data_IF_261669365609
#
_entry.id   IF_261669365609
#
_cell.length_a   1.000
_cell.length_b   1.000
_cell.length_c   1.000
_cell.angle_alpha   90.00
_cell.angle_beta   90.00
_cell.angle_gamma   90.00
#
_symmetry.space_group_name_H-M   'P 1'
#
loop_
_entity.id
_entity.type
_entity.pdbx_description
1 polymer ?
#
# COMPACT_ATOMS: atom_id res chain seq x y z
N UNK A 1 55.88 -39.12 -7.75
CA UNK A 1 55.23 -37.39 -7.64
C UNK A 1 53.84 -37.40 -8.82
N UNK A 2 52.91 -37.95 -8.05
CA UNK A 2 52.14 -37.67 -8.81
C UNK A 2 51.77 -35.94 -8.65
N UNK A 3 51.21 -35.14 -9.56
CA UNK A 3 50.67 -33.59 -9.28
C UNK A 3 49.33 -33.86 -9.66
N UNK A 4 48.29 -33.94 -8.39
CA UNK A 4 46.85 -34.04 -8.58
C UNK A 4 46.17 -32.92 -8.65
N UNK A 5 45.89 -32.13 -10.23
CA UNK A 5 45.19 -31.07 -10.28
C UNK A 5 43.86 -31.22 -9.84
N UNK A 6 43.42 -30.38 -8.76
CA UNK A 6 42.36 -29.96 -8.91
C UNK A 6 41.41 -29.05 -9.98
N UNK A 7 40.52 -29.45 -10.48
CA UNK A 7 39.77 -28.59 -11.29
C UNK A 7 38.73 -27.82 -10.26
N UNK A 8 38.77 -26.99 -10.16
CA UNK A 8 37.72 -26.02 -9.55
C UNK A 8 36.76 -25.72 -10.44
N UNK A 9 35.49 -26.41 -10.22
CA UNK A 9 34.39 -25.82 -10.99
C UNK A 9 33.64 -24.66 -10.46
N UNK A 10 34.12 -23.59 -11.11
CA UNK A 10 33.82 -22.15 -11.13
C UNK A 10 32.00 -22.74 -11.43
N UNK A 11 31.17 -22.30 -10.57
CA UNK A 11 29.87 -22.28 -10.59
C UNK A 11 29.20 -20.96 -10.95
N UNK A 12 29.72 -20.45 -11.96
CA UNK A 12 29.15 -18.94 -12.64
C UNK A 12 27.77 -18.81 -11.88
N UNK A 13 27.54 -18.32 -10.72
CA UNK A 13 26.20 -18.05 -9.88
C UNK A 13 25.49 -17.12 -10.92
N UNK A 14 24.89 -17.62 -11.74
CA UNK A 14 23.49 -17.71 -12.64
C UNK A 14 22.47 -16.69 -11.45
N UNK A 15 22.70 -15.59 -10.59
CA UNK A 15 22.46 -14.32 -10.28
C UNK A 15 20.64 -13.94 -11.31
N UNK A 16 19.94 -14.83 -10.35
CA UNK A 16 18.66 -14.33 -11.42
C UNK A 16 18.38 -12.97 -11.28
N UNK A 17 18.20 -12.50 -12.19
CA UNK A 17 18.04 -10.87 -12.70
C UNK A 17 16.82 -9.87 -11.89
N UNK A 18 17.01 -9.52 -10.51
CA UNK A 18 15.76 -8.89 -10.48
C UNK A 18 14.85 -7.94 -11.42
N UNK A 19 13.66 -8.07 -11.28
CA UNK A 19 12.57 -7.15 -12.22
C UNK A 19 11.60 -7.42 -11.68
N UNK A 20 11.57 -6.10 -10.76
CA UNK A 20 10.57 -5.64 -10.06
C UNK A 20 9.68 -5.05 -10.88
N UNK A 21 8.19 -4.99 -10.29
CA UNK A 21 7.06 -3.98 -11.25
C UNK A 21 7.04 -2.46 -10.82
N UNK A 22 7.78 -1.18 -11.35
CA UNK A 22 7.93 -0.26 -11.27
C UNK A 22 6.78 0.44 -12.08
N UNK A 23 5.71 1.27 -10.95
CA UNK A 23 4.98 2.03 -11.12
C UNK A 23 4.88 3.60 -11.14
N UNK A 24 4.67 4.97 -11.34
CA UNK A 24 3.86 5.89 -10.98
C UNK A 24 3.53 6.13 -9.46
N UNK A 25 3.61 7.01 -8.85
CA UNK A 25 3.13 7.00 -7.65
C UNK A 25 2.89 5.73 -6.56
N UNK A 26 4.42 5.34 -6.22
CA UNK A 26 4.11 4.10 -4.97
C UNK A 26 3.54 4.46 -3.79
N UNK A 27 3.78 5.67 -3.52
CA UNK A 27 3.13 6.16 -2.20
C UNK A 27 1.70 5.39 -2.21
N UNK A 28 1.08 5.00 -2.81
CA UNK A 28 -0.14 4.21 -2.97
C UNK A 28 -0.53 2.70 -2.60
N UNK A 29 0.55 2.40 -2.17
CA UNK A 29 1.05 1.08 -2.48
C UNK A 29 2.04 0.81 -0.46
N UNK A 30 1.93 1.75 0.02
CA UNK A 30 2.18 1.99 1.42
C UNK A 30 0.79 2.32 2.75
N UNK A 31 0.79 1.84 3.58
CA UNK A 31 -0.18 1.33 4.48
C UNK A 31 -0.78 2.89 4.78
N UNK A 32 -1.66 3.62 5.09
CA UNK A 32 -2.01 4.75 5.35
C UNK A 32 -2.15 4.76 6.78
N UNK A 33 -2.29 3.77 7.31
CA UNK A 33 -2.55 3.54 9.21
C UNK A 33 -1.64 2.57 10.05
N UNK A 34 -1.51 3.15 11.06
CA UNK A 34 -0.74 2.41 12.08
C UNK A 34 -1.29 0.80 12.33
N UNK A 35 -2.70 0.84 12.17
CA UNK A 35 -3.23 -0.83 12.47
C UNK A 35 -2.91 -1.32 11.58
N UNK A 36 -3.12 -1.08 10.15
CA UNK A 36 -2.82 -1.82 9.12
C UNK A 36 -1.48 -2.51 9.02
N UNK A 37 -0.47 -1.30 9.33
CA UNK A 37 0.80 -1.44 9.14
C UNK A 37 1.76 -2.38 10.25
N UNK A 38 0.85 -2.31 11.61
CA UNK A 38 1.30 -3.09 12.60
C UNK A 38 0.85 -4.49 12.26
N UNK A 39 -0.20 -5.18 11.53
CA UNK A 39 -0.77 -6.02 11.07
C UNK A 39 0.19 -6.73 9.71
N UNK A 40 1.40 -6.65 9.23
CA UNK A 40 1.89 -7.16 7.95
C UNK A 40 0.96 -6.41 6.83
N UNK A 41 1.01 -4.64 6.85
CA UNK A 41 -0.24 -4.40 5.70
C UNK A 41 -0.99 -5.33 5.08
N UNK A 42 -1.72 -6.09 5.88
CA UNK A 42 -3.17 -6.80 6.21
C UNK A 42 -4.38 -6.17 6.29
N UNK A 43 -4.92 -5.77 5.68
CA UNK A 43 -6.22 -4.92 5.84
C UNK A 43 -7.64 -5.26 5.18
N UNK A 44 -7.59 -6.03 3.98
CA UNK A 44 -8.60 -6.34 2.69
C UNK A 44 -9.86 -6.86 3.72
N UNK A 45 -9.82 -7.79 4.67
CA UNK A 45 -10.78 -8.45 5.16
C UNK A 45 -10.95 -8.12 7.00
N UNK A 46 -10.16 -7.37 7.60
CA UNK A 46 -9.75 -6.98 9.19
C UNK A 46 -11.67 -6.35 9.06
N UNK A 47 -11.62 -6.27 10.33
CA UNK A 47 -13.10 -5.35 10.64
C UNK A 47 -12.85 -4.22 10.64
N UNK A 48 -14.02 -3.01 10.15
CA UNK A 48 -14.29 -1.84 9.61
C UNK A 48 -13.60 -0.92 10.45
N UNK A 49 -12.73 -0.12 10.24
CA UNK A 49 -12.66 1.39 11.00
C UNK A 49 -12.89 1.87 10.06
N UNK A 50 -11.96 3.99 10.76
CA UNK A 50 -12.04 5.07 9.51
C UNK A 50 -11.54 4.90 8.45
N UNK A 51 -10.71 3.70 8.37
CA UNK A 51 -9.10 3.69 7.26
C UNK A 51 -9.28 3.11 6.04
N UNK A 52 -11.26 2.11 6.32
CA UNK A 52 -11.57 1.03 5.45
C UNK A 52 -11.50 1.35 4.32
N UNK A 53 -11.30 2.62 3.77
CA UNK A 53 -11.84 3.25 2.64
C UNK A 53 -10.36 3.21 1.51
N UNK A 54 -9.55 3.19 1.97
CA UNK A 54 -8.24 3.00 1.48
C UNK A 54 -7.75 1.90 1.10
N UNK A 55 -8.48 0.59 1.28
CA UNK A 55 -8.33 -0.75 1.72
C UNK A 55 -9.73 -1.76 0.72
N UNK A 56 -10.40 -1.50 1.23
CA UNK A 56 -11.98 -2.33 1.17
C UNK A 56 -13.28 -1.02 1.21
N UNK A 57 -13.34 -0.63 0.50
CA UNK A 57 -14.67 0.08 0.79
C UNK A 57 -15.64 -0.10 1.12
N UNK A 58 -15.72 -1.65 0.95
CA UNK A 58 -17.36 -2.52 0.77
C UNK A 58 -17.59 -2.77 2.28
N UNK A 59 -16.20 -2.49 3.34
CA UNK A 59 -16.32 -2.93 4.90
C UNK A 59 -16.78 -1.86 5.22
N UNK A 60 -16.79 -0.40 4.86
CA UNK A 60 -17.24 1.24 5.54
C UNK A 60 -18.70 0.94 5.91
N UNK A 61 -19.63 0.39 5.33
CA UNK A 61 -21.12 0.34 5.46
C UNK A 61 -20.95 -0.41 6.91
N UNK A 62 -20.96 -1.10 6.90
CA UNK A 62 -20.24 -2.43 8.55
C UNK A 62 -19.92 -1.65 9.50
N UNK A 63 -19.52 -0.25 9.93
CA UNK A 63 -18.93 0.47 10.59
C UNK A 63 -20.14 0.59 11.52
N UNK A 64 -19.92 0.18 13.29
CA UNK A 64 -20.97 0.67 14.27
C UNK A 64 -21.42 1.76 14.28
N UNK A 65 -20.24 3.08 14.29
CA UNK A 65 -20.52 4.34 14.55
C UNK A 65 -20.66 4.91 13.59
N UNK A 66 -21.47 5.96 13.68
CA UNK A 66 -22.07 6.89 12.65
C UNK A 66 -21.67 7.45 11.67
N UNK A 67 -20.19 7.80 12.66
CA UNK A 67 -19.76 8.62 11.56
C UNK A 67 -17.90 8.48 12.27
N UNK A 68 -17.15 7.99 11.85
CA UNK A 68 -15.22 7.92 11.94
C UNK A 68 -14.33 8.72 11.27
N UNK A 69 -13.53 9.44 11.89
CA UNK A 69 -12.20 10.22 11.35
C UNK A 69 -11.00 9.60 11.86
N UNK A 70 -10.02 9.28 10.48
CA UNK A 70 -8.51 8.93 10.84
C UNK A 70 -7.86 9.99 10.85
N UNK A 71 -6.61 10.10 11.67
CA UNK A 71 -4.85 11.11 10.58
C UNK A 71 -4.07 9.99 11.17
N UNK A 72 -3.03 9.86 10.26
CA UNK A 72 -1.94 9.23 10.36
C UNK A 72 -1.08 9.79 10.36
N UNK A 73 0.15 9.75 10.55
CA UNK A 73 1.77 10.76 10.68
C UNK A 73 2.71 9.44 10.25
N UNK A 74 3.44 9.61 8.76
CA UNK A 74 4.43 8.30 9.30
C UNK A 74 5.83 9.27 8.19
N UNK A 75 6.24 9.34 9.49
CA UNK A 75 7.76 10.18 9.10
C UNK A 75 8.70 9.21 8.35
N UNK A 76 9.42 9.44 7.41
CA UNK A 76 10.29 8.33 6.60
C UNK A 76 12.07 8.95 6.55
N UNK A 77 12.59 7.81 6.51
CA UNK A 77 13.99 7.94 6.53
C UNK A 77 14.30 9.68 7.17
N UNK A 78 13.61 9.87 8.19
CA UNK A 78 14.26 10.88 9.20
C UNK A 78 15.78 10.23 9.97
N UNK A 79 16.22 8.83 10.23
CA UNK A 79 17.97 8.40 10.94
C UNK A 79 18.46 8.78 9.85
N UNK A 80 18.09 8.77 8.32
CA UNK A 80 19.21 9.34 7.35
C UNK A 80 19.51 10.66 7.34
N UNK A 81 18.94 11.37 7.95
CA UNK A 81 18.73 13.25 7.50
C UNK A 81 18.12 13.41 7.04
N UNK A 82 17.58 13.15 6.33
CA UNK A 82 16.87 13.21 5.14
C UNK A 82 15.51 14.20 6.19
N UNK A 83 15.45 15.58 5.94
CA UNK A 83 14.07 16.29 6.25
C UNK A 83 12.47 16.20 5.39
N UNK A 84 11.54 16.86 5.84
CA UNK A 84 10.53 16.97 5.62
C UNK A 84 10.24 15.29 4.30
N UNK A 85 10.38 14.33 4.74
CA UNK A 85 9.76 12.89 4.21
C UNK A 85 9.13 12.64 5.03
N UNK A 86 7.84 12.55 4.84
CA UNK A 86 6.54 11.79 5.38
C UNK A 86 5.41 11.11 4.51
N UNK A 87 4.48 10.74 4.83
CA UNK A 87 3.05 10.75 4.62
C UNK A 87 2.35 11.00 5.52
N UNK A 88 1.00 11.52 5.17
CA UNK A 88 -0.02 12.13 6.03
C UNK A 88 -0.85 11.06 5.46
N UNK A 89 -1.84 10.82 6.16
CA UNK A 89 -3.29 10.25 5.47
C UNK A 89 -4.30 11.06 6.94
N UNK A 90 -5.52 11.48 5.94
CA UNK A 90 -6.62 11.33 6.66
C UNK A 90 -7.46 11.15 5.85
N UNK A 91 -8.57 10.04 6.96
CA UNK A 91 -9.95 8.93 6.12
C UNK A 91 -11.07 9.80 6.88
N UNK A 92 -12.27 8.98 6.60
CA UNK A 92 -13.68 9.25 7.49
C UNK A 92 -14.44 8.61 6.60
N UNK A 93 -15.52 8.40 7.29
CA UNK A 93 -16.70 7.98 6.69
C UNK A 93 -17.88 8.62 7.34
N UNK A 94 -19.39 8.85 6.86
CA UNK A 94 -20.57 8.98 7.26
C UNK A 94 -21.61 7.65 7.07
N UNK A 95 -22.13 7.59 7.88
CA UNK A 95 -23.06 6.41 7.18
C UNK A 95 -24.57 7.48 7.04
N UNK A 96 -25.21 7.08 5.82
CA UNK A 96 -25.83 7.45 5.35
C UNK A 96 -27.11 7.48 6.64
N UNK A 97 -27.07 5.59 6.37
CA UNK A 97 -28.08 4.94 7.28
C UNK A 97 -27.73 3.53 8.10
N UNK A 98 -28.77 2.63 8.06
CA UNK A 98 -28.24 0.99 8.23
C UNK A 98 -27.08 0.43 6.96
N UNK A 99 -27.56 0.75 5.82
CA UNK A 99 -26.86 -0.05 4.98
C UNK A 99 -26.00 0.37 4.86
N UNK A 100 -26.20 1.88 4.49
CA UNK A 100 -25.01 2.92 3.30
C UNK A 100 -24.07 3.59 4.05
N UNK A 101 -22.89 4.15 3.48
CA UNK A 101 -21.84 4.75 4.13
C UNK A 101 -21.31 5.63 3.16
N UNK A 102 -21.21 7.02 2.72
CA UNK A 102 -19.80 7.79 2.55
C UNK A 102 -18.59 7.89 2.92
N UNK A 103 -17.65 7.50 2.09
CA UNK A 103 -16.20 7.49 2.48
C UNK A 103 -15.29 8.71 1.86
N UNK A 104 -14.32 9.47 2.60
CA UNK A 104 -13.55 10.31 1.95
C UNK A 104 -11.76 9.81 2.44
N UNK A 105 -10.84 10.32 1.49
CA UNK A 105 -9.84 9.89 2.00
C UNK A 105 -8.76 11.01 1.17
N UNK A 106 -8.06 11.13 1.73
CA UNK A 106 -6.46 12.13 1.78
C UNK A 106 -5.25 11.35 1.87
N UNK A 107 -4.51 11.16 0.79
CA UNK A 107 -3.42 10.66 0.90
C UNK A 107 -2.25 12.16 0.31
N UNK A 108 -1.12 12.46 1.04
CA UNK A 108 -0.27 13.51 0.92
C UNK A 108 1.34 12.90 0.81
N UNK A 109 1.82 12.50 0.36
CA UNK A 109 3.29 11.98 0.54
C UNK A 109 4.51 13.08 0.04
N UNK A 110 4.95 13.68 1.02
CA UNK A 110 6.17 14.75 0.57
C UNK A 110 7.82 13.81 0.29
N UNK A 111 8.28 14.05 -0.81
CA UNK A 111 9.23 13.49 -0.52
C UNK A 111 10.64 14.70 -0.27
N UNK A 112 10.88 15.19 0.43
CA UNK A 112 11.29 16.09 0.79
C UNK A 112 12.17 17.27 -0.01
N UNK A 113 13.40 17.97 0.55
CA UNK A 113 13.59 18.91 -0.18
C UNK A 113 14.88 18.59 -1.26
N UNK A 114 14.73 19.21 -2.23
CA UNK A 114 16.06 19.45 -2.91
C UNK A 114 16.10 20.48 -3.60
N UNK A 115 17.59 20.21 -3.44
CA UNK A 115 18.66 21.61 -3.26
C UNK A 115 19.23 21.79 -5.01
N UNK A 116 19.06 22.43 -5.77
CA UNK A 116 19.25 22.69 -7.51
C UNK A 116 20.88 23.84 -6.80
N UNK A 117 21.84 23.24 -7.46
CA UNK A 117 23.34 24.23 -7.55
C UNK A 117 23.39 24.14 -9.02
N UNK A 118 24.42 25.18 -8.82
CA UNK A 118 25.02 25.72 -10.72
C UNK A 118 25.95 25.10 -10.32
N UNK A 119 26.79 25.08 -11.31
CA UNK A 119 28.25 24.43 -11.45
C UNK A 119 29.49 24.89 -10.23
N UNK A 120 29.63 25.98 -9.29
CA UNK A 120 30.19 26.53 -8.49
C UNK A 120 29.47 25.59 -7.36
N UNK A 121 28.09 24.98 -6.81
CA UNK A 121 27.82 24.70 -5.84
C UNK A 121 26.39 25.64 -5.11
N UNK A 122 26.55 26.99 -6.36
CA UNK A 122 25.76 27.45 -5.60
C UNK A 122 24.03 27.27 -4.95
N UNK A 123 23.61 28.02 -4.74
CA UNK A 123 21.88 27.09 -4.65
C UNK A 123 21.37 27.85 -5.69
N UNK A 124 20.45 27.52 -6.43
CA UNK A 124 19.69 28.19 -7.29
C UNK A 124 18.23 28.30 -7.21
N UNK A 125 17.77 26.89 -6.81
CA UNK A 125 16.60 26.55 -6.20
C UNK A 125 16.07 25.82 -5.34
N UNK A 126 15.57 25.62 -4.02
CA UNK A 126 14.56 24.14 -3.58
C UNK A 126 13.39 24.00 -4.49
N UNK A 127 13.15 22.65 -4.19
CA UNK A 127 12.17 22.18 -4.59
C UNK A 127 11.89 21.01 -3.87
N UNK A 128 10.24 21.57 -3.82
CA UNK A 128 9.31 19.90 -2.90
C UNK A 128 8.80 18.93 -3.46
N UNK A 129 9.32 17.81 -4.06
CA UNK A 129 8.27 16.91 -4.67
C UNK A 129 7.83 16.71 -3.71
N UNK A 130 6.17 16.48 -3.97
CA UNK A 130 4.97 15.77 -3.74
C UNK A 130 3.96 15.19 -4.78
N UNK A 131 3.62 14.39 -3.90
CA UNK A 131 2.24 12.87 -4.86
C UNK A 131 1.17 13.43 -3.60
N UNK A 132 -0.12 13.26 -3.90
CA UNK A 132 -1.25 13.80 -3.27
C UNK A 132 -2.46 12.50 -4.58
N UNK A 133 -3.22 12.45 -3.17
CA UNK A 133 -4.17 10.79 -3.89
C UNK A 133 -5.52 11.80 -2.79
N UNK A 134 -6.65 12.08 -3.90
CA UNK A 134 -8.08 12.26 -3.03
C UNK A 134 -8.67 11.37 -3.60
N UNK A 135 -9.89 11.04 -2.67
CA UNK A 135 -10.61 9.80 -3.13
C UNK A 135 -12.27 10.20 -2.13
N UNK A 136 -13.19 9.57 -2.76
CA UNK A 136 -14.35 9.53 -2.42
C UNK A 136 -15.37 8.13 -2.38
N UNK A 137 -15.65 7.74 -1.95
CA UNK A 137 -16.15 6.25 -1.82
C UNK A 137 -17.47 6.49 -1.61
N UNK A 138 -18.43 5.26 -1.79
CA UNK A 138 -19.57 4.60 -1.74
C UNK A 138 -19.62 3.23 -1.22
N UNK A 139 -20.35 2.92 0.00
CA UNK A 139 -20.60 1.75 0.12
C UNK A 139 -22.08 1.21 0.81
N UNK A 140 -22.32 -0.13 0.26
CA UNK A 140 -23.28 -0.43 0.27
C UNK A 140 -23.20 -1.83 1.39
N UNK A 141 -23.88 -2.28 2.32
CA UNK A 141 -24.54 -3.55 2.39
C UNK A 141 -25.83 -4.14 1.72
N UNK A 142 -25.26 -5.30 1.18
CA UNK A 142 -26.73 -5.70 0.08
C UNK A 142 -27.26 -6.83 1.35
N UNK A 143 -26.73 -6.75 2.03
CA UNK A 143 -27.15 -8.22 3.01
C UNK A 143 -26.41 -7.89 4.48
N UNK A 144 -27.18 -8.41 6.01
CA UNK A 144 -26.34 -8.46 6.87
C UNK A 144 -25.26 -8.99 7.18
N UNK A 145 -24.83 -9.82 5.77
CA UNK A 145 -23.31 -10.27 5.77
C UNK A 145 -22.67 -9.84 4.54
N UNK A 146 -23.00 -9.26 3.84
CA UNK A 146 -22.04 -8.57 2.33
C UNK A 146 -22.84 -7.65 2.06
N UNK A 147 -21.17 -6.91 1.62
CA UNK A 147 -21.41 -5.34 1.51
C UNK A 147 -20.37 -5.30 -0.42
N UNK A 148 -20.53 -4.06 -0.53
CA UNK A 148 -19.90 -3.60 -1.92
C UNK A 148 -19.39 -2.31 -1.55
N UNK A 149 -18.45 -1.95 -2.47
CA UNK A 149 -18.31 -0.44 -2.33
C UNK A 149 -17.05 -0.09 -3.59
N UNK A 150 -17.67 1.28 -3.86
CA UNK A 150 -16.71 1.86 -5.06
C UNK A 150 -16.04 3.25 -4.67
N UNK A 151 -14.98 3.57 -5.09
CA UNK A 151 -14.03 4.58 -4.61
C UNK A 151 -13.80 5.37 -5.74
N UNK A 152 -13.84 6.53 -6.29
CA UNK A 152 -13.27 7.32 -7.63
C UNK A 152 -11.77 8.19 -6.50
N UNK A 153 -11.04 8.51 -7.28
CA UNK A 153 -9.72 8.73 -6.88
C UNK A 153 -9.16 9.22 -8.28
N UNK A 154 -8.91 10.68 -7.47
CA UNK A 154 -7.76 11.82 -8.37
C UNK A 154 -6.32 11.73 -8.06
N UNK A 155 -5.34 11.68 -8.74
CA UNK A 155 -4.19 11.37 -8.01
C UNK A 155 -2.99 12.46 -8.97
N UNK A 156 -2.19 13.18 -8.43
CA UNK A 156 -1.52 14.25 -8.69
C UNK A 156 0.05 13.80 -7.95
N UNK A 157 0.83 14.51 -9.02
CA UNK A 157 2.18 13.84 -8.96
C UNK A 157 2.95 14.91 -9.38
N UNK A 158 4.02 15.59 -8.50
CA UNK A 158 4.59 16.80 -8.62
C UNK A 158 6.29 16.56 -8.50
N UNK A 159 6.85 15.54 -9.24
CA UNK A 159 8.31 15.11 -8.83
C UNK A 159 9.32 16.18 -9.37
N UNK A 160 9.62 17.21 -10.03
CA UNK A 160 10.24 18.20 -10.87
C UNK A 160 9.59 19.65 -10.77
N UNK A 161 10.48 20.24 -11.40
CA UNK A 161 10.13 21.65 -11.50
C UNK A 161 11.37 22.65 -12.92
N UNK A 162 10.56 23.21 -13.67
CA UNK A 162 11.81 23.65 -14.87
C UNK A 162 12.93 24.46 -13.82
N UNK A 163 13.76 24.18 -14.11
CA UNK A 163 15.20 24.64 -13.68
C UNK A 163 16.50 24.27 -14.54
N UNK A 164 16.97 26.01 -14.68
CA UNK A 164 17.61 26.00 -15.95
C UNK A 164 17.55 25.51 -17.48
N UNK A 165 18.22 24.75 -17.85
CA UNK A 165 17.87 23.93 -19.06
C UNK A 165 17.18 23.20 -18.89
N UNK A 166 16.42 22.94 -17.82
CA UNK A 166 15.16 21.75 -17.70
C UNK A 166 13.55 22.20 -17.56
N UNK A 167 13.31 22.33 -19.14
CA UNK A 167 12.20 22.93 -19.20
C UNK A 167 11.32 22.09 -19.89
N UNK A 168 10.13 22.45 -19.85
CA UNK A 168 8.77 21.46 -20.18
C UNK A 168 8.78 20.29 -19.04
N UNK A 169 9.15 20.16 -17.72
CA UNK A 169 8.41 19.54 -17.09
C UNK A 169 6.78 19.48 -16.54
N UNK A 170 6.22 18.86 -16.71
CA UNK A 170 4.79 18.82 -16.48
C UNK A 170 4.81 18.18 -15.07
N UNK A 171 3.27 18.52 -14.08
CA UNK A 171 2.97 17.73 -13.13
C UNK A 171 1.85 16.13 -13.70
N UNK A 172 2.55 15.17 -12.97
CA UNK A 172 1.60 14.06 -13.48
C UNK A 172 -0.02 14.10 -13.13
N UNK A 173 -0.89 13.60 -13.79
CA UNK A 173 -2.44 13.51 -13.16
C UNK A 173 -2.87 12.24 -13.66
N UNK A 174 -3.35 11.44 -12.66
CA UNK A 174 -4.15 10.78 -12.80
C UNK A 174 -5.71 10.21 -12.58
N UNK A 175 -6.63 9.52 -12.66
CA UNK A 175 -8.03 9.47 -12.46
C UNK A 175 -7.72 7.50 -12.03
N UNK A 176 -8.52 7.54 -11.07
CA UNK A 176 -8.80 5.79 -10.94
C UNK A 176 -10.20 5.04 -10.02
N UNK A 177 -10.18 4.15 -10.16
CA UNK A 177 -11.57 3.90 -9.43
C UNK A 177 -10.91 2.39 -8.86
N UNK A 178 -12.04 2.44 -7.27
CA UNK A 178 -11.85 1.14 -6.98
C UNK A 178 -13.19 0.65 -6.85
N UNK A 179 -12.71 -0.93 -6.56
CA UNK A 179 -14.24 -1.83 -6.37
C UNK A 179 -13.85 -2.79 -5.49
N UNK A 180 -14.83 -2.92 -4.05
CA UNK A 180 -14.75 -3.92 -3.43
C UNK A 180 -15.29 -5.04 -2.80
N UNK A 181 -15.54 -6.04 -2.27
CA UNK A 181 -16.36 -6.58 -1.66
C UNK A 181 -15.85 -7.06 -0.47
N UNK A 182 -16.77 -7.13 0.59
CA UNK A 182 -16.60 -7.02 2.26
C UNK A 182 -17.71 -8.51 2.41
N UNK A 183 -17.15 -9.96 2.85
CA UNK A 183 -17.79 -10.81 3.49
C UNK A 183 -18.18 -10.82 4.75
N UNK A 184 -18.95 -10.77 5.70
CA UNK A 184 -18.67 -10.78 7.11
C UNK A 184 -19.38 -12.19 7.79
N UNK A 185 -18.84 -13.09 7.78
CA UNK A 185 -19.34 -14.48 8.35
C UNK A 185 -20.14 -14.54 9.87
N UNK A 186 -20.49 -15.43 9.86
CA UNK A 186 -21.32 -15.24 11.39
C UNK A 186 -20.46 -15.76 12.03
N UNK A 187 -19.08 -16.65 12.18
CA UNK A 187 -18.40 -17.36 13.09
C UNK A 187 -16.90 -16.82 13.35
N UNK A 188 -16.93 -15.38 12.86
CA UNK A 188 -15.81 -14.89 12.69
C UNK A 188 -15.16 -14.59 11.58
N UNK A 189 -15.64 -15.36 10.68
CA UNK A 189 -14.73 -15.25 9.69
C UNK A 189 -15.14 -14.47 8.44
N UNK A 190 -14.40 -13.58 8.53
CA UNK A 190 -14.78 -12.60 7.22
C UNK A 190 -13.86 -12.70 5.81
N UNK A 191 -14.55 -12.36 4.64
CA UNK A 191 -13.42 -12.38 3.56
C UNK A 191 -13.47 -10.79 2.98
N UNK A 192 -12.11 -10.49 2.41
CA UNK A 192 -12.79 -9.00 1.12
C UNK A 192 -11.89 -9.30 0.17
N UNK A 193 -12.34 -8.69 -1.02
CA UNK A 193 -11.86 -8.61 -1.94
C UNK A 193 -11.27 -7.16 -2.66
N UNK A 194 -10.49 -6.36 -2.96
CA UNK A 194 -10.94 -5.47 -3.81
C UNK A 194 -9.33 -5.51 -4.85
N UNK A 195 -10.38 -4.71 -5.99
CA UNK A 195 -9.48 -4.07 -7.16
C UNK A 195 -9.29 -2.90 -6.62
N UNK A 196 -8.09 -2.41 -6.67
CA UNK A 196 -7.84 -1.02 -6.30
C UNK A 196 -7.03 -0.10 -7.48
N UNK A 197 -6.62 1.38 -7.50
CA UNK A 197 -6.45 1.68 -8.55
C UNK A 197 -6.61 1.64 -9.93
N UNK A 198 -7.39 1.12 -10.33
CA UNK A 198 -7.91 0.73 -12.08
C UNK A 198 -8.14 2.15 -12.44
N UNK A 199 -7.04 2.79 -13.15
CA UNK A 199 -7.23 3.77 -13.38
C UNK A 199 -5.86 4.25 -14.81
N UNK A 200 -6.18 5.75 -14.99
CA UNK A 200 -5.31 5.83 -16.47
C UNK A 200 -4.07 5.97 -15.72
N UNK A 201 -2.59 6.04 -16.78
CA UNK A 201 -1.73 5.76 -16.87
C UNK A 201 -1.12 7.54 -16.27
N UNK A 202 -0.52 7.28 -15.30
CA UNK A 202 0.63 8.89 -15.07
C UNK A 202 0.84 9.44 -16.52
N UNK A 203 0.69 10.30 -16.74
CA UNK A 203 1.55 11.13 -17.44
C UNK A 203 2.45 12.46 -17.26
N UNK A 204 3.51 12.76 -17.66
CA UNK A 204 4.19 13.50 -17.07
C UNK A 204 4.96 14.50 -18.23
N UNK A 205 4.24 14.33 -19.46
CA UNK A 205 4.64 15.14 -20.34
C UNK A 205 5.49 14.09 -21.48
N UNK A 206 6.53 14.21 -21.00
CA UNK A 206 7.78 12.64 -21.76
C UNK A 206 7.99 11.76 -21.39
N UNK A 207 7.15 11.25 -20.56
CA UNK A 207 6.96 9.70 -20.06
C UNK A 207 5.54 9.15 -19.25
N UNK A 208 5.05 8.55 -19.82
CA UNK A 208 3.84 7.62 -19.02
C UNK A 208 4.19 6.87 -18.45
N UNK A 209 3.71 6.89 -17.21
CA UNK A 209 3.73 5.29 -16.55
C UNK A 209 2.28 4.78 -15.93
N UNK A 210 2.29 3.52 -15.68
CA UNK A 210 1.50 2.65 -14.95
C UNK A 210 1.10 3.33 -13.66
N UNK A 211 -0.20 3.82 -13.31
CA UNK A 211 -0.08 3.66 -11.59
C UNK A 211 -0.58 2.01 -11.22
N UNK A 212 0.01 1.89 -9.80
CA UNK A 212 -0.27 1.12 -9.00
C UNK A 212 -1.56 -0.10 -8.81
N UNK A 213 -2.20 -0.20 -10.02
CA UNK A 213 -3.58 -1.42 -10.21
C UNK A 213 -3.27 -2.50 -9.40
N UNK A 214 -4.21 -2.61 -8.48
CA UNK A 214 -4.21 -4.05 -7.55
C UNK A 214 -5.37 -4.74 -7.58
N UNK A 215 -4.82 -5.93 -7.09
CA UNK A 215 -5.83 -6.89 -6.48
C UNK A 215 -5.31 -7.77 -5.52
N UNK A 216 -6.51 -7.45 -4.12
CA UNK A 216 -6.00 -7.87 -2.81
C UNK A 216 -7.60 -9.00 -2.44
N UNK A 217 -7.28 -9.85 -1.55
CA UNK A 217 -7.20 -10.79 -1.77
C UNK A 217 -6.96 -11.31 -0.06
N UNK A 218 -7.91 -11.26 1.03
CA UNK A 218 -7.77 -11.65 2.22
C UNK A 218 -9.02 -12.22 2.90
N UNK A 219 -8.65 -13.09 3.87
CA UNK A 219 -9.47 -13.56 4.87
C UNK A 219 -8.99 -13.04 6.48
N UNK A 220 -10.29 -12.78 7.48
CA UNK A 220 -9.18 -12.63 8.90
C UNK A 220 -10.47 -13.65 9.67
N UNK A 221 -9.79 -14.03 10.55
CA UNK A 221 -10.59 -14.54 11.87
C UNK A 221 -10.95 -14.19 13.63
N UNK A 222 -11.33 -13.68 13.56
CA UNK A 222 -11.98 -12.84 14.61
C UNK A 222 -12.80 -14.17 16.41
N UNK A 223 -11.93 -14.14 16.68
CA UNK A 223 -12.17 -14.99 18.20
C UNK A 223 -12.62 -14.03 19.52
N UNK A 224 -13.43 -13.90 19.89
CA UNK A 224 -13.73 -13.75 21.43
C UNK A 224 -13.42 -15.12 22.04
N UNK A 225 -12.12 -15.02 22.84
CA UNK A 225 -11.27 -16.11 24.04
C UNK A 225 -12.42 -15.97 25.48
N UNK A 226 -12.81 -14.75 25.63
CA UNK A 226 -13.63 -14.65 26.33
C UNK A 226 -15.08 -12.74 26.55
N UNK A 227 -14.66 -12.46 27.58
CA UNK A 227 -16.03 -11.08 27.64
C UNK A 227 -15.35 -10.35 27.25
N UNK A 228 -13.68 -10.36 27.53
CA UNK A 228 -13.04 -8.74 27.65
C UNK A 228 -11.46 -9.20 26.67
N UNK A 229 -11.51 -10.55 26.25
CA UNK A 229 -10.59 -10.67 25.70
C UNK A 229 -10.24 -11.29 24.11
N UNK A 230 -10.00 -10.62 23.17
CA UNK A 230 -10.45 -11.25 21.73
C UNK A 230 -8.97 -11.14 20.86
N UNK A 231 -9.32 -11.80 19.41
CA UNK A 231 -8.09 -12.62 19.01
C UNK A 231 -8.56 -12.41 17.31
N UNK A 232 -7.55 -11.59 16.76
CA UNK A 232 -7.87 -11.52 15.51
C UNK A 232 -6.59 -12.36 14.35
N UNK A 233 -6.94 -12.92 13.66
CA UNK A 233 -5.64 -13.53 12.54
C UNK A 233 -6.55 -12.75 11.55
N UNK A 234 -5.41 -12.33 10.54
CA UNK A 234 -5.54 -12.33 9.31
C UNK A 234 -4.64 -12.33 7.85
N UNK A 235 -4.57 -13.31 6.88
CA UNK A 235 -4.39 -13.28 5.75
C UNK A 235 -4.56 -12.26 4.65
N UNK A 236 -4.00 -11.52 3.71
CA UNK A 236 -3.98 -10.93 2.34
C UNK A 236 -2.77 -11.57 1.45
N UNK A 237 -3.10 -11.22 0.38
CA UNK A 237 -2.44 -11.85 -1.14
C UNK A 237 -2.68 -10.61 -2.00
N UNK A 238 -2.13 -9.90 -2.06
CA UNK A 238 -1.89 -8.97 -2.90
C UNK A 238 -1.07 -8.92 -4.34
N UNK A 239 -1.17 -8.43 -6.05
CA UNK A 239 -0.88 -8.53 -6.49
C UNK A 239 -1.26 -7.61 -8.09
N UNK A 240 0.20 -6.93 -7.87
CA UNK A 240 -0.07 -5.54 -9.05
C UNK A 240 -0.99 -6.17 -10.71
N UNK A 241 -1.71 -5.67 -10.78
CA UNK A 241 -2.48 -5.67 -12.29
C UNK A 241 -1.69 -4.87 -13.68
N UNK A 242 -0.48 -5.05 -13.03
CA UNK A 242 0.49 -4.27 -14.15
C UNK A 242 1.50 -5.34 -14.88
N UNK A 243 1.66 -5.14 -16.20
CA UNK A 243 2.97 -6.47 -16.11
C UNK A 243 4.01 -5.86 -16.12
N UNK A 244 4.76 -6.93 -15.85
CA UNK A 244 6.01 -7.14 -15.60
C UNK A 244 7.23 -6.65 -16.76
N UNK A 245 8.35 -5.37 -16.35
CA UNK A 245 8.81 -4.86 -17.43
C UNK A 245 9.18 -6.00 -18.24
N UNK A 246 9.34 -5.34 -19.91
CA UNK A 246 10.73 -6.55 -20.58
C UNK A 246 12.32 -6.18 -20.15
N UNK A 247 12.74 -6.82 -20.52
CA UNK A 247 14.37 -6.91 -20.54
C UNK A 247 14.16 -5.25 -21.60
N UNK A 248 15.17 -4.40 -20.90
CA UNK A 248 15.24 -2.62 -21.39
C UNK A 248 16.42 -2.88 -22.96
N UNK A 249 16.65 -4.08 -23.19
CA UNK A 249 17.57 -4.35 -24.39
C UNK A 249 16.97 -4.99 -25.59
N UNK A 250 15.90 -5.39 -25.43
CA UNK A 250 14.78 -5.14 -26.06
C UNK A 250 13.89 -4.49 -26.64
N UNK A 251 14.52 -3.66 -27.75
CA UNK A 251 13.72 -2.04 -27.97
C UNK A 251 12.26 -2.28 -28.01
N UNK A 252 11.78 -3.67 -29.16
CA UNK A 252 10.41 -3.73 -29.48
C UNK A 252 9.70 -4.14 -28.51
N UNK A 253 10.35 -4.78 -27.54
CA UNK A 253 9.16 -5.30 -26.67
C UNK A 253 8.80 -4.06 -25.40
N UNK A 254 10.30 -3.35 -25.55
CA UNK A 254 10.29 -1.89 -23.97
C UNK A 254 9.17 -0.94 -25.31
N UNK A 255 9.28 -0.93 -26.33
CA UNK A 255 8.08 0.23 -27.35
C UNK A 255 6.54 -0.23 -27.09
N UNK A 256 6.68 -2.12 -26.73
CA UNK A 256 4.80 -2.05 -27.02
C UNK A 256 4.51 -2.42 -25.40
N UNK A 257 5.25 -2.90 -24.42
CA UNK A 257 4.71 -2.27 -23.17
C UNK A 257 4.68 -0.76 -23.15
N UNK A 258 5.43 0.44 -23.67
CA UNK A 258 5.14 1.85 -23.33
C UNK A 258 3.68 2.01 -24.08
N UNK A 259 3.32 1.59 -25.35
CA UNK A 259 1.96 1.47 -25.80
C UNK A 259 1.01 0.83 -25.37
N UNK A 260 1.00 0.24 -24.49
CA UNK A 260 0.20 -0.85 -24.02
C UNK A 260 -1.10 0.00 -23.79
N UNK A 261 -2.24 -0.36 -23.87
CA UNK A 261 -3.83 -0.27 -23.57
C UNK A 261 -3.71 -0.72 -21.49
N UNK A 262 -4.37 0.51 -21.16
CA UNK A 262 -4.52 0.24 -19.33
C UNK A 262 -5.21 -0.85 -19.09
N UNK A 263 -6.33 -1.04 -19.68
CA UNK A 263 -7.15 -2.27 -19.56
C UNK A 263 -7.13 -3.72 -19.59
N UNK A 264 -5.97 -3.32 -20.78
CA UNK A 264 -5.14 -4.78 -21.49
C UNK A 264 -3.89 -5.08 -20.87
N UNK A 265 -3.30 -4.37 -19.96
CA UNK A 265 -2.23 -4.37 -19.15
C UNK A 265 -2.96 -5.05 -18.13
N UNK A 266 -3.84 -5.17 -17.03
CA UNK A 266 -5.11 -5.38 -16.37
C UNK A 266 -4.90 -7.20 -16.52
N UNK A 267 -5.43 -7.72 -17.86
CA UNK A 267 -5.39 -8.99 -18.42
C UNK A 267 -4.28 -9.46 -18.36
N UNK A 268 -3.30 -8.75 -19.28
CA UNK A 268 -1.88 -9.03 -19.62
C UNK A 268 -1.07 -9.62 -18.35
N UNK A 269 -0.99 -8.60 -16.93
CA UNK A 269 -0.67 -9.04 -15.80
C UNK A 269 -0.33 -10.77 -15.31
N UNK A 270 -1.79 -11.03 -15.76
CA UNK A 270 -1.63 -12.68 -15.55
C UNK A 270 -1.03 -13.44 -16.63
N UNK A 271 -1.09 -12.91 -17.86
CA UNK A 271 -0.67 -14.09 -19.66
C UNK A 271 0.71 -13.86 -19.18
N UNK A 272 1.26 -12.83 -19.09
CA UNK A 272 2.48 -12.22 -19.25
C UNK A 272 3.41 -12.18 -18.31
N UNK A 273 4.85 -13.15 -18.15
CA UNK A 273 5.93 -12.17 -17.18
C UNK A 273 7.21 -13.15 -18.04
N UNK A 274 8.40 -12.59 -17.95
CA UNK A 274 9.41 -13.19 -19.15
C UNK A 274 9.58 -14.11 -18.12
N UNK A 275 10.23 -14.48 -17.07
CA UNK A 275 10.26 -15.51 -16.24
C UNK A 275 9.18 -17.10 -16.19
N UNK A 276 8.12 -17.02 -16.91
CA UNK A 276 7.06 -17.95 -17.43
C UNK A 276 5.88 -18.03 -15.76
N UNK A 277 5.18 -19.44 -15.30
CA UNK A 277 4.92 -18.97 -14.31
C UNK A 277 5.32 -18.84 -12.93
N UNK A 278 6.50 -19.42 -12.98
CA UNK A 278 7.47 -19.09 -11.89
C UNK A 278 7.32 -17.86 -11.46
N UNK A 279 7.78 -17.05 -12.22
CA UNK A 279 7.89 -15.36 -11.90
C UNK A 279 6.59 -15.16 -11.61
N UNK A 280 5.28 -15.72 -12.29
CA UNK A 280 3.94 -15.09 -12.08
C UNK A 280 3.44 -14.96 -10.43
N UNK A 281 3.82 -16.37 -10.05
CA UNK A 281 3.83 -16.40 -8.39
C UNK A 281 4.34 -15.63 -7.61
N UNK A 282 5.99 -15.68 -8.34
CA UNK A 282 6.46 -14.62 -7.80
C UNK A 282 6.45 -13.02 -7.08
N UNK A 283 5.46 -12.60 -7.74
CA UNK A 283 4.51 -11.34 -8.24
C UNK A 283 3.83 -11.15 -6.70
N UNK A 284 3.47 -11.97 -6.79
CA UNK A 284 2.30 -12.29 -4.89
C UNK A 284 3.21 -12.10 -4.40
N UNK A 285 2.33 -10.74 -3.28
CA UNK A 285 3.19 -10.31 -1.84
C UNK A 285 2.26 -11.00 -1.02
N UNK A 286 2.66 -11.21 0.47
CA UNK A 286 1.54 -11.58 1.37
C UNK A 286 1.77 -10.94 2.31
N UNK A 287 0.54 -10.63 3.14
CA UNK A 287 -0.01 -9.79 4.76
C UNK A 287 0.09 -11.06 5.47
N UNK A 288 0.72 -11.25 6.78
CA UNK A 288 -0.11 -11.85 7.88
C UNK A 288 -0.32 -11.13 9.68
N UNK A 289 -1.16 -11.18 9.95
CA UNK A 289 -1.27 -10.17 10.80
C UNK A 289 -1.85 -10.79 11.96
N UNK A 290 -1.76 -10.21 13.37
CA UNK A 290 -2.94 -10.61 14.42
C UNK A 290 -3.04 -9.47 15.20
N UNK A 291 -3.88 -9.38 15.66
CA UNK A 291 -4.02 -8.38 16.97
C UNK A 291 -5.05 -9.08 17.86
N UNK A 292 -4.55 -8.79 19.01
CA UNK A 292 -5.40 -9.05 20.56
C UNK A 292 -5.94 -7.72 20.88
N UNK A 293 -7.25 -7.78 21.59
CA UNK A 293 -7.73 -6.77 22.23
C UNK A 293 -8.11 -7.28 23.67
N UNK A 294 -7.94 -6.22 24.27
CA UNK A 294 -8.62 -6.18 26.08
C UNK A 294 -9.53 -5.71 26.44
N UNK A 295 -10.55 -5.66 26.67
CA UNK A 295 -11.93 -4.77 26.76
C UNK A 295 -12.34 -3.87 25.42
N UNK A 296 -12.10 -4.20 24.42
CA UNK A 296 -12.04 -3.09 23.35
C UNK A 296 -11.49 -2.05 23.50
N UNK A 297 -10.22 -1.69 24.41
CA UNK A 297 -9.60 -0.25 24.71
C UNK A 297 -8.10 -0.88 24.85
N UNK A 298 -7.41 -1.82 24.61
CA UNK A 298 -6.12 -2.13 24.42
C UNK A 298 -5.92 -2.97 23.41
N UNK A 299 -4.80 -2.64 22.55
CA UNK A 299 -4.58 -3.74 21.51
C UNK A 299 -3.51 -4.05 21.58
N UNK A 300 -2.29 -5.08 20.94
CA UNK A 300 -1.54 -5.23 20.82
C UNK A 300 -1.55 -5.75 18.84
N UNK A 301 -0.32 -6.19 18.44
CA UNK A 301 -0.73 -6.52 16.98
C UNK A 301 0.87 -6.87 16.57
N UNK A 302 0.89 -7.51 15.69
CA UNK A 302 2.16 -8.25 15.13
C UNK A 302 2.17 -8.41 14.00
N UNK A 303 2.81 -8.64 13.04
CA UNK A 303 2.18 -9.03 11.22
C UNK A 303 3.99 -9.37 10.67
N UNK A 304 3.62 -9.63 9.51
CA UNK A 304 4.90 -10.12 8.72
C UNK A 304 4.18 -9.67 7.28
N UNK A 305 5.52 -9.00 6.62
CA UNK A 305 4.71 -8.59 4.49
C UNK A 305 5.71 -9.70 4.02
N UNK A 306 5.74 -10.39 3.43
CA UNK A 306 6.46 -10.98 2.14
C UNK A 306 6.60 -10.46 0.74
N UNK A 307 7.60 -9.83 0.24
CA UNK A 307 7.76 -9.84 -1.07
C UNK A 307 8.71 -10.70 -1.91
N UNK A 308 8.70 -11.05 -2.84
CA UNK A 308 9.75 -12.45 -3.73
C UNK A 308 11.22 -11.57 -3.75
N UNK A 309 12.38 -11.80 -3.23
CA UNK A 309 13.52 -10.84 -3.27
C UNK A 309 13.92 -10.35 -4.78
N UNK A 310 13.28 -11.22 -5.99
CA UNK A 310 13.25 -10.73 -6.85
C UNK A 310 12.44 -9.69 -8.04
N UNK A 311 11.39 -9.42 -6.32
CA UNK A 311 9.99 -8.46 -6.95
C UNK A 311 10.51 -7.26 -6.46
N UNK A 312 11.46 -6.91 -5.60
CA UNK A 312 11.38 -5.96 -4.76
C UNK A 312 11.78 -6.37 -3.11
N UNK A 313 11.93 -7.34 -3.03
CA UNK A 313 12.26 -7.74 -1.79
C UNK A 313 12.01 -7.10 -0.38
N UNK A 314 10.62 -6.45 -0.07
CA UNK A 314 10.73 -6.11 0.80
C UNK A 314 10.10 -6.87 1.73
N UNK A 315 10.55 -7.60 2.57
CA UNK A 315 10.58 -8.11 3.76
C UNK A 315 10.83 -7.75 4.72
N UNK A 316 9.54 -7.96 6.30
CA UNK A 316 9.65 -7.18 7.35
C UNK A 316 8.58 -7.91 8.25
N UNK A 317 8.76 -7.66 9.34
CA UNK A 317 8.01 -7.83 10.71
C UNK A 317 7.52 -6.72 11.30
N UNK A 318 6.60 -6.46 11.54
CA UNK A 318 5.66 -5.62 12.39
C UNK A 318 5.38 -5.77 13.78
N UNK A 319 5.24 -4.64 14.48
CA UNK A 319 4.68 -4.32 15.69
C UNK A 319 3.97 -3.05 16.38
N UNK A 320 3.07 -3.74 16.95
CA UNK A 320 2.00 -2.00 17.34
C UNK A 320 1.05 -2.08 18.41
N UNK A 321 0.58 -1.34 19.15
CA UNK A 321 -0.28 -1.19 20.01
C UNK A 321 -1.12 0.27 19.98
N UNK A 322 -2.12 -0.05 20.12
CA UNK A 322 -3.56 1.12 20.36
C UNK A 322 -4.17 0.74 21.37
N UNK A 323 -5.14 2.42 21.65
CA UNK A 323 -5.78 2.46 23.06
C UNK A 323 -6.79 2.97 22.71
N UNK A 324 -8.14 2.52 22.99
CA UNK A 324 -9.47 3.36 22.22
C UNK A 324 -9.97 3.87 24.29
N UNK A 325 -10.15 5.07 24.18
CA UNK A 325 -10.84 6.09 25.38
C UNK A 325 -11.90 6.52 24.97
N UNK A 326 -13.06 6.06 25.21
CA UNK A 326 -14.25 6.60 24.30
C UNK A 326 -14.70 6.69 23.09
N UNK A 327 -14.37 7.86 22.74
CA UNK A 327 -14.79 7.93 21.14
C UNK A 327 -13.38 7.75 19.97
N UNK A 328 -11.97 8.18 20.95
CA UNK A 328 -10.93 8.63 20.69
C UNK A 328 -9.64 7.52 20.64
N UNK A 329 -9.39 6.79 19.38
CA UNK A 329 -8.22 5.92 18.99
C UNK A 329 -6.82 6.75 19.10
N UNK A 330 -6.01 5.55 19.54
CA UNK A 330 -4.46 6.47 18.82
C UNK A 330 -3.94 4.81 18.82
N UNK A 331 -2.92 4.78 17.74
CA UNK A 331 -2.33 3.95 17.21
C UNK A 331 -1.21 4.24 16.99
N UNK A 332 0.23 3.39 17.12
CA UNK A 332 1.21 3.39 17.20
C UNK A 332 1.76 2.08 16.09
N UNK A 333 2.42 2.19 15.08
CA UNK A 333 3.43 1.01 14.90
C UNK A 333 4.70 1.38 14.31
N UNK A 334 5.48 0.11 14.05
CA UNK A 334 6.87 0.16 14.12
C UNK A 334 6.96 -1.17 13.09
N UNK A 335 7.81 -0.93 11.98
CA UNK A 335 8.45 -1.57 11.04
C UNK A 335 10.12 -2.16 10.71
N UNK A 336 10.19 -3.19 11.21
CA UNK A 336 11.04 -4.07 11.02
C UNK A 336 11.84 -4.58 10.48
N UNK A 337 12.59 -3.88 9.21
CA UNK A 337 13.51 -5.16 7.91
C UNK A 337 13.99 -6.47 8.51
N UNK A 338 13.49 -7.59 7.15
CA UNK A 338 13.92 -8.69 8.13
C UNK A 338 14.52 -9.20 6.64
N UNK A 339 15.49 -10.10 6.95
CA UNK A 339 16.39 -10.53 5.50
C UNK A 339 17.51 -10.19 5.17
N UNK A 340 17.87 -10.66 4.28
CA UNK A 340 19.47 -10.43 3.79
C UNK A 340 19.98 -8.60 3.13
N UNK A 341 18.99 -8.12 3.19
CA UNK A 341 18.90 -6.46 2.40
C UNK A 341 18.21 -5.72 3.91
N UNK A 342 18.76 -5.68 4.85
CA UNK A 342 18.02 -4.43 5.90
C UNK A 342 18.56 -3.56 5.46
N UNK A 343 19.89 -3.23 5.01
CA UNK A 343 20.03 -2.08 4.93
C UNK A 343 19.76 -0.93 4.22
N UNK A 344 19.43 -1.49 2.97
CA UNK A 344 19.16 -1.15 1.59
C UNK A 344 17.29 -0.90 1.84
N UNK A 345 16.52 -1.77 3.14
CA UNK A 345 15.15 -1.61 2.71
C UNK A 345 14.54 0.12 2.70
N UNK A 346 14.00 0.68 1.93
CA UNK A 346 13.46 2.17 2.06
C UNK A 346 12.25 2.48 3.28
N UNK A 347 11.91 1.32 3.61
CA UNK A 347 10.98 1.40 5.04
C UNK A 347 11.56 1.11 6.34
N UNK A 348 13.00 1.16 5.96
CA UNK A 348 13.81 0.51 7.47
C UNK A 348 12.68 1.62 8.30
N UNK A 349 13.05 0.99 10.00
CA UNK A 349 12.60 2.45 11.18
C UNK A 349 11.71 3.24 11.04
N UNK A 350 10.64 2.27 10.04
CA UNK A 350 9.28 3.25 10.10
C UNK A 350 8.82 3.54 11.04
N UNK A 351 8.13 4.19 11.49
CA UNK A 351 6.89 4.07 12.53
C UNK A 351 5.79 5.06 12.03
N UNK A 352 4.89 4.28 11.80
CA UNK A 352 3.18 5.48 12.12
C UNK A 352 3.03 5.98 13.46
N UNK A 353 2.25 6.76 13.43
CA UNK A 353 1.15 7.18 14.30
C UNK A 353 -0.20 7.44 13.75
N UNK A 354 -1.25 7.06 14.18
CA UNK A 354 -2.53 7.20 14.16
C UNK A 354 -3.81 7.93 14.90
N UNK A 355 -4.51 8.92 15.08
CA UNK A 355 -5.50 9.34 15.40
C UNK A 355 -6.98 9.41 15.10
N UNK A 356 -7.58 8.03 15.83
CA UNK A 356 -8.90 7.84 15.77
C UNK A 356 -10.05 8.82 16.20
N UNK A 357 -11.34 8.64 15.65
CA UNK A 357 -12.31 9.12 16.30
C UNK A 357 -13.60 8.50 15.54
N UNK A 358 -14.48 8.24 16.57
CA UNK A 358 -15.13 7.20 15.98
C UNK A 358 -16.68 7.87 16.77
N UNK A 359 -18.02 8.33 16.70
CA UNK A 359 -19.12 8.92 17.59
C UNK A 359 -19.70 7.90 17.06
N UNK A 360 -20.10 7.23 17.84
CA UNK A 360 -21.31 6.40 18.10
C UNK A 360 -22.28 7.08 18.74
N UNK A 361 -23.68 6.77 17.90
CA UNK A 361 -25.37 7.42 18.29
C UNK A 361 -25.51 7.40 19.40
N UNK A 362 -25.36 8.17 20.76
CA UNK A 362 -25.90 8.28 22.17
C UNK A 362 -27.51 7.83 21.87
N UNK A 363 -27.78 6.94 22.59
CA UNK A 363 -28.98 6.63 22.02
C UNK A 363 -30.22 7.58 23.08
#
# INVERSE_FOLDING_TARGET
MLLTMYLSTVSAQNTAKENPITTAVPFLRLSADARTAAMGDAAVATNPDANSSFYNGGKTAFNEAKFGIGATYTPWLSELGVRNLFQLALSGYYKIDKNQALSFGVRDFSQGEFYFTDDMGQAIKTFKPNDIALEVGYSRKLSETFGLGVTGRYINSRLASNVGSISNYKSGNAVAADISAFYKGKNGLNFGLALTNLGSKMDYGSASSYIPANISLGTSYNKSIDNDNKITFTVEANKLLVPTPPDPTDAAKVAAYGSEGVVSSWFKSYGYAPGGSKEKLQEVQLGFGSEYSYKDQFYLRGGYFYENKLKGNRNYATVGAGVVYKSTGFNLSYLIPTGNNTNNNALKNTFRLSLLFACKNTK
#
